data_IF_236459343675
#
_entry.id   IF_236459343675
#
_cell.length_a   1.000
_cell.length_b   1.000
_cell.length_c   1.000
_cell.angle_alpha   90.00
_cell.angle_beta   90.00
_cell.angle_gamma   90.00
#
_symmetry.space_group_name_H-M   'P 1'
#
loop_
_entity.id
_entity.type
_entity.pdbx_description
1 polymer ?
#
# COMPACT_ATOMS: atom_id res chain seq x y z
N UNK A 1 3.18 8.43 8.45
CA UNK A 1 3.09 6.63 9.19
C UNK A 1 3.85 6.20 7.57
N UNK A 2 4.82 5.43 8.09
CA UNK A 2 4.93 4.58 6.78
C UNK A 2 4.80 3.01 7.14
N UNK A 3 3.29 2.10 6.81
CA UNK A 3 3.12 1.29 6.87
C UNK A 3 3.86 0.30 6.25
N UNK A 4 4.87 -0.71 7.26
CA UNK A 4 5.74 -1.72 6.48
C UNK A 4 4.95 -2.91 6.79
N UNK A 5 4.33 -3.20 5.92
CA UNK A 5 3.59 -4.17 5.49
C UNK A 5 4.05 -5.37 5.36
N UNK A 6 5.39 -5.23 4.71
CA UNK A 6 6.04 -6.45 4.44
C UNK A 6 6.71 -7.22 5.94
N UNK A 7 7.08 -6.18 6.66
CA UNK A 7 7.53 -6.39 8.08
C UNK A 7 6.57 -6.57 9.20
N UNK A 8 4.70 -6.58 8.79
CA UNK A 8 4.28 -7.16 9.58
C UNK A 8 3.59 -8.61 9.28
N UNK A 9 3.89 -8.53 7.86
CA UNK A 9 3.63 -10.06 7.53
C UNK A 9 4.82 -10.56 8.06
N UNK A 10 5.64 -10.71 8.10
CA UNK A 10 6.90 -11.58 8.46
C UNK A 10 6.84 -11.70 9.95
N UNK A 11 6.25 -10.92 10.87
CA UNK A 11 5.64 -11.04 11.99
C UNK A 11 4.62 -11.70 12.47
N UNK A 12 3.62 -11.56 11.51
CA UNK A 12 2.82 -12.53 11.67
C UNK A 12 2.89 -14.20 11.14
N UNK A 13 3.76 -14.46 10.17
CA UNK A 13 4.45 -15.50 9.71
C UNK A 13 5.06 -16.18 10.90
N UNK A 14 5.72 -15.53 11.48
CA UNK A 14 6.58 -15.80 13.38
C UNK A 14 5.22 -16.19 14.40
N UNK A 15 4.30 -15.37 14.35
CA UNK A 15 3.80 -15.45 15.27
C UNK A 15 2.52 -16.96 15.05
N UNK A 16 1.92 -17.00 13.62
CA UNK A 16 1.81 -18.18 13.18
C UNK A 16 2.61 -19.71 13.57
N UNK A 17 3.70 -19.48 13.03
CA UNK A 17 4.71 -20.89 13.67
C UNK A 17 4.67 -20.87 14.78
N UNK A 18 4.68 -20.09 15.54
CA UNK A 18 4.70 -20.03 17.05
C UNK A 18 3.86 -21.06 17.19
N UNK A 19 2.01 -20.59 17.48
CA UNK A 19 0.97 -20.97 17.55
C UNK A 19 0.98 -22.00 16.86
N UNK A 20 1.56 -22.60 15.52
CA UNK A 20 1.48 -23.99 15.51
C UNK A 20 2.42 -24.96 16.21
N UNK A 21 3.52 -24.63 16.70
CA UNK A 21 4.23 -25.14 17.84
C UNK A 21 4.05 -25.69 18.83
N UNK A 22 3.11 -24.33 18.97
CA UNK A 22 2.44 -24.44 20.82
C UNK A 22 1.35 -25.96 20.82
N UNK A 23 0.91 -25.81 19.54
CA UNK A 23 -0.56 -26.88 19.27
C UNK A 23 -0.06 -28.09 19.06
N UNK A 24 1.12 -28.45 18.33
CA UNK A 24 1.75 -29.64 18.33
C UNK A 24 2.49 -30.16 20.11
N UNK A 25 3.03 -29.04 20.80
CA UNK A 25 3.01 -29.43 21.92
C UNK A 25 2.29 -30.03 22.73
N UNK A 26 0.90 -28.92 22.77
CA UNK A 26 -0.21 -29.46 23.67
C UNK A 26 -0.96 -30.85 23.12
N UNK A 27 -0.77 -30.96 21.66
CA UNK A 27 -1.21 -31.67 21.50
C UNK A 27 -0.54 -33.42 21.97
N UNK A 28 1.09 -33.46 21.86
CA UNK A 28 2.00 -34.55 22.49
C UNK A 28 1.79 -34.46 23.95
N UNK A 29 1.47 -33.39 25.22
CA UNK A 29 1.17 -33.65 26.02
C UNK A 29 -0.04 -34.11 26.76
N UNK A 30 -0.95 -33.93 25.98
CA UNK A 30 -2.05 -34.66 26.02
C UNK A 30 -2.82 -35.94 25.50
N UNK A 31 -1.81 -36.54 24.39
CA UNK A 31 -1.28 -37.79 23.84
C UNK A 31 -0.96 -38.76 24.74
N UNK A 32 0.35 -38.10 25.76
CA UNK A 32 0.78 -39.03 26.45
C UNK A 32 0.27 -39.09 27.98
N UNK A 33 -0.25 -37.80 28.17
CA UNK A 33 -1.41 -37.67 29.56
C UNK A 33 -2.43 -38.98 29.45
N UNK A 34 -3.15 -39.43 28.36
CA UNK A 34 -3.83 -39.97 27.68
C UNK A 34 -3.79 -41.72 27.81
N UNK A 35 -2.15 -41.72 28.01
CA UNK A 35 -1.78 -42.74 27.59
C UNK A 35 -1.53 -43.21 29.35
N UNK A 36 -0.95 -42.30 29.51
CA UNK A 36 -0.50 -42.62 31.68
C UNK A 36 -1.92 -43.12 31.98
N UNK A 37 -3.59 -42.22 32.11
CA UNK A 37 -4.26 -42.82 32.21
C UNK A 37 -5.17 -44.05 31.93
N UNK A 38 -4.81 -44.60 30.98
CA UNK A 38 -5.11 -46.14 30.03
C UNK A 38 -4.28 -46.52 30.92
N UNK A 39 -3.03 -46.65 30.82
CA UNK A 39 -2.22 -47.45 31.51
C UNK A 39 -2.10 -47.87 32.93
N UNK A 40 -2.87 -46.58 33.84
CA UNK A 40 -3.38 -46.57 35.05
C UNK A 40 -4.11 -47.52 35.52
N UNK A 41 -5.53 -47.17 34.66
CA UNK A 41 -6.66 -48.12 34.41
C UNK A 41 -6.37 -49.36 34.55
N UNK A 42 -6.06 -49.60 33.54
CA UNK A 42 -5.42 -51.38 33.07
C UNK A 42 -4.74 -51.47 34.21
N UNK A 43 -3.32 -51.22 34.70
CA UNK A 43 -2.87 -51.56 36.53
C UNK A 43 -3.66 -51.72 37.90
N UNK A 44 -5.11 -51.05 37.66
CA UNK A 44 -6.26 -50.83 38.56
C UNK A 44 -7.13 -51.83 38.20
N UNK A 45 -7.41 -51.93 37.39
CA UNK A 45 -8.57 -53.64 36.58
C UNK A 45 -7.98 -54.35 37.12
N UNK A 46 -6.27 -54.46 36.60
CA UNK A 46 -5.91 -56.24 36.86
C UNK A 46 -5.49 -56.20 38.53
N UNK A 47 -5.03 -55.26 39.16
CA UNK A 47 -5.15 -55.18 40.64
C UNK A 47 -6.74 -55.56 41.52
N UNK A 48 -7.79 -54.76 41.08
CA UNK A 48 -8.91 -55.07 41.29
C UNK A 48 -9.59 -56.74 41.11
N UNK A 49 -9.51 -57.28 39.75
CA UNK A 49 -9.99 -57.86 39.42
C UNK A 49 -11.54 -57.12 38.81
N UNK A 50 -11.57 -55.97 38.85
CA UNK A 50 -13.10 -55.18 38.06
C UNK A 50 -13.02 -54.56 36.75
N UNK A 51 -13.28 -54.31 36.22
CA UNK A 51 -13.07 -53.08 35.10
C UNK A 51 -13.31 -51.93 35.32
N UNK A 52 -12.08 -51.25 35.34
CA UNK A 52 -11.83 -49.48 35.72
C UNK A 52 -11.19 -48.95 34.48
N UNK A 53 -12.43 -48.61 34.28
CA UNK A 53 -11.89 -47.65 32.94
C UNK A 53 -11.27 -46.03 33.28
N UNK A 54 -10.67 -45.50 32.40
CA UNK A 54 -9.64 -44.18 32.43
C UNK A 54 -10.46 -43.18 33.07
N UNK A 55 -9.71 -42.68 33.83
CA UNK A 55 -10.52 -41.78 34.88
C UNK A 55 -10.65 -40.07 33.72
N UNK A 56 -11.30 -40.05 33.04
CA UNK A 56 -11.32 -38.56 32.20
C UNK A 56 -10.80 -37.46 32.73
N UNK A 57 -11.36 -37.14 34.24
CA UNK A 57 -10.89 -36.20 35.13
C UNK A 57 -9.25 -35.98 34.54
N UNK A 58 -8.07 -36.92 34.92
CA UNK A 58 -7.15 -36.97 34.93
C UNK A 58 -6.26 -35.92 34.11
N UNK A 59 -6.48 -36.38 32.25
CA UNK A 59 -6.52 -35.39 31.65
C UNK A 59 -7.10 -34.49 31.28
N UNK A 60 -8.30 -33.95 31.90
CA UNK A 60 -9.13 -33.25 31.51
C UNK A 60 -8.74 -31.43 31.41
N UNK A 61 -7.25 -31.32 32.63
CA UNK A 61 -6.34 -30.03 32.05
C UNK A 61 -5.66 -29.88 30.55
N UNK A 62 -4.98 -31.08 30.37
CA UNK A 62 -4.44 -31.35 29.07
C UNK A 62 -5.45 -30.52 27.90
N UNK A 63 -6.22 -31.59 27.97
CA UNK A 63 -7.75 -31.26 26.92
C UNK A 63 -7.58 -29.67 27.07
N UNK A 64 -7.88 -28.99 27.91
CA UNK A 64 -8.12 -27.44 27.99
C UNK A 64 -7.12 -26.82 27.61
N UNK A 65 -5.44 -26.64 27.76
CA UNK A 65 -4.63 -26.51 27.17
C UNK A 65 -4.06 -26.75 25.35
N UNK A 66 -4.79 -28.77 25.18
CA UNK A 66 -4.55 -28.59 23.70
C UNK A 66 -5.79 -27.60 23.12
N UNK A 67 -7.03 -27.43 23.70
CA UNK A 67 -8.44 -26.58 23.04
C UNK A 67 -7.94 -24.87 23.01
N UNK A 68 -7.02 -24.90 23.98
CA UNK A 68 -6.55 -23.02 23.94
C UNK A 68 -5.72 -22.60 22.79
N UNK A 69 -4.26 -23.66 22.94
CA UNK A 69 -3.57 -23.82 21.95
C UNK A 69 -3.98 -23.89 20.11
N UNK A 70 -5.03 -24.41 19.81
CA UNK A 70 -5.77 -24.69 18.98
C UNK A 70 -6.82 -23.30 18.68
N UNK A 71 -7.55 -22.56 19.86
CA UNK A 71 -8.09 -21.46 19.46
C UNK A 71 -7.08 -20.23 19.48
N UNK A 72 -5.61 -20.01 19.70
CA UNK A 72 -4.69 -19.73 19.53
C UNK A 72 -4.35 -19.64 17.65
N UNK A 73 -4.28 -20.88 17.43
CA UNK A 73 -3.70 -20.89 15.96
C UNK A 73 -5.12 -20.67 14.85
N UNK A 74 -6.16 -20.74 15.65
CA UNK A 74 -7.13 -20.43 14.79
C UNK A 74 -7.47 -19.01 14.45
N UNK A 75 -6.85 -18.39 15.83
CA UNK A 75 -6.92 -17.09 15.79
C UNK A 75 -5.81 -16.04 15.10
N UNK A 76 -4.64 -17.17 15.04
CA UNK A 76 -3.36 -16.66 14.34
C UNK A 76 -3.76 -16.70 12.57
N UNK A 77 -4.14 -17.36 12.26
CA UNK A 77 -4.49 -18.09 10.75
C UNK A 77 -5.70 -16.71 10.70
N UNK A 78 -6.67 -16.75 11.24
CA UNK A 78 -7.58 -15.92 10.45
C UNK A 78 -7.26 -14.27 11.15
N UNK A 79 -6.24 -13.77 11.21
CA UNK A 79 -4.95 -12.84 11.39
C UNK A 79 -4.43 -12.91 10.20
N UNK A 80 -3.80 -13.58 9.50
CA UNK A 80 -3.10 -13.99 8.29
C UNK A 80 -3.71 -13.80 7.29
N UNK A 81 -5.20 -14.82 7.42
CA UNK A 81 -6.09 -14.56 6.42
C UNK A 81 -6.82 -13.13 6.23
N UNK A 82 -7.07 -12.18 6.93
CA UNK A 82 -7.32 -10.94 7.25
C UNK A 82 -6.23 -10.43 6.82
N UNK A 83 -4.88 -10.39 6.59
CA UNK A 83 -3.83 -9.41 5.87
C UNK A 83 -4.08 -9.59 4.49
N UNK A 84 -3.88 -10.83 4.04
CA UNK A 84 -3.98 -11.65 2.64
C UNK A 84 -4.97 -11.57 1.91
N UNK A 85 -5.79 -11.72 2.56
CA UNK A 85 -7.83 -11.42 1.71
C UNK A 85 -8.43 -10.16 2.41
N UNK A 86 -8.64 -9.53 1.47
CA UNK A 86 -9.53 -8.63 2.10
C UNK A 86 -10.93 -9.12 1.69
N UNK A 87 -11.93 -8.52 2.77
CA UNK A 87 -13.17 -8.73 2.56
C UNK A 87 -13.80 -7.49 1.15
N UNK A 88 -13.62 -7.65 0.57
CA UNK A 88 -14.21 -7.00 -0.68
C UNK A 88 -13.87 -7.31 -2.28
N UNK A 89 -14.90 -7.73 -3.28
CA UNK A 89 -14.70 -8.19 -4.55
C UNK A 89 -13.20 -7.35 -5.04
N UNK A 90 -12.17 -8.36 -4.83
CA UNK A 90 -10.69 -8.13 -5.26
C UNK A 90 -10.40 -7.68 -6.65
N UNK A 91 -9.77 -6.21 -6.92
CA UNK A 91 -9.21 -6.09 -7.92
C UNK A 91 -7.92 -6.51 -7.91
N UNK A 92 -7.45 -7.01 -8.51
CA UNK A 92 -6.42 -7.85 -9.19
C UNK A 92 -5.04 -7.21 -8.88
N UNK A 93 -5.21 -6.11 -8.93
CA UNK A 93 -3.91 -4.93 -8.84
C UNK A 93 -3.50 -4.59 -7.14
N UNK A 94 -2.52 -5.12 -6.64
CA UNK A 94 -1.51 -5.19 -5.41
C UNK A 94 -1.32 -3.53 -4.86
N UNK A 95 -1.74 -3.07 -4.19
CA UNK A 95 -1.59 -1.84 -3.24
C UNK A 95 -0.24 -1.96 -3.84
N UNK A 96 0.06 -0.32 -4.11
CA UNK A 96 1.43 0.44 -4.89
C UNK A 96 2.03 0.68 -3.07
N UNK A 97 2.98 0.83 -3.19
CA UNK A 97 4.09 1.72 -2.49
C UNK A 97 3.96 2.89 -3.12
N UNK A 98 3.51 4.08 -2.47
CA UNK A 98 3.44 5.48 -3.36
C UNK A 98 4.62 6.36 -2.24
N UNK A 99 5.08 5.73 -0.91
CA UNK A 99 6.28 6.07 -0.96
C UNK A 99 7.32 6.71 -1.55
N UNK A 100 7.90 7.53 -1.62
CA UNK A 100 9.22 8.28 -2.81
C UNK A 100 9.71 9.45 -1.70
N UNK A 101 10.92 9.11 -1.60
CA UNK A 101 11.93 10.09 -0.80
C UNK A 101 11.41 11.76 -1.72
N UNK A 102 11.48 13.08 -0.37
CA UNK A 102 11.29 14.02 -0.95
C UNK A 102 11.69 14.74 -2.14
N UNK A 103 13.13 14.01 -2.37
CA UNK A 103 14.53 14.88 -3.21
C UNK A 103 13.89 14.27 -4.72
N UNK A 104 13.24 13.10 -4.63
CA UNK A 104 12.63 12.39 -5.87
C UNK A 104 11.00 12.53 -6.81
N UNK A 105 10.45 12.95 -5.43
CA UNK A 105 8.62 13.52 -5.74
C UNK A 105 8.76 14.71 -6.75
N UNK A 106 9.15 15.78 -7.09
CA UNK A 106 9.07 16.63 -7.61
C UNK A 106 9.47 15.98 -9.24
N UNK A 107 10.41 15.40 -9.35
CA UNK A 107 11.12 14.71 -10.52
C UNK A 107 9.77 13.58 -10.99
N UNK A 108 9.41 12.97 -9.72
CA UNK A 108 8.74 12.02 -10.48
C UNK A 108 7.14 12.58 -10.57
N UNK A 109 6.95 13.84 -9.90
CA UNK A 109 5.83 14.39 -10.61
C UNK A 109 5.98 14.82 -11.82
N UNK A 110 7.05 15.52 -12.28
CA UNK A 110 7.32 15.87 -13.43
C UNK A 110 7.08 14.92 -14.78
N UNK A 111 7.80 14.13 -14.36
CA UNK A 111 7.60 13.02 -15.62
C UNK A 111 6.05 12.35 -15.54
N UNK A 112 5.22 11.92 -14.14
CA UNK A 112 4.01 11.95 -14.39
C UNK A 112 3.12 13.01 -15.57
N UNK A 113 3.35 14.07 -14.97
CA UNK A 113 2.51 14.99 -16.04
C UNK A 113 3.01 14.51 -17.00
N UNK A 114 4.24 14.96 -17.71
CA UNK A 114 4.69 14.58 -19.00
C UNK A 114 4.10 13.11 -19.60
N UNK A 115 3.99 11.90 -18.83
CA UNK A 115 3.59 10.83 -19.62
C UNK A 115 1.55 10.68 -19.44
N UNK A 116 1.04 11.69 -18.50
CA UNK A 116 -0.71 11.97 -18.35
C UNK A 116 -0.73 12.77 -20.00
N UNK A 117 0.21 13.68 -20.49
CA UNK A 117 -0.15 14.83 -21.72
C UNK A 117 0.42 13.82 -22.75
N UNK A 118 1.53 13.14 -22.89
CA UNK A 118 2.16 13.36 -24.22
C UNK A 118 2.21 11.06 -24.62
N UNK A 119 2.01 10.75 -23.76
CA UNK A 119 2.67 9.37 -23.30
C UNK A 119 1.09 8.26 -23.47
N UNK A 120 0.33 9.08 -22.93
CA UNK A 120 -1.21 8.59 -22.22
C UNK A 120 -2.30 8.87 -22.93
N UNK A 121 -2.14 10.49 -23.20
CA UNK A 121 -3.02 11.00 -23.85
C UNK A 121 -4.68 11.26 -22.54
N UNK A 122 -4.29 11.60 -21.43
CA UNK A 122 -5.58 11.51 -20.65
C UNK A 122 -6.12 12.71 -20.89
N UNK A 123 -5.56 14.42 -20.94
CA UNK A 123 -5.85 15.11 -21.79
C UNK A 123 -6.94 15.21 -22.55
N UNK A 124 -7.20 14.37 -23.71
CA UNK A 124 -7.88 13.77 -24.75
C UNK A 124 -9.14 13.53 -24.11
N UNK A 125 -9.19 13.25 -22.85
CA UNK A 125 -10.68 12.40 -22.80
C UNK A 125 -11.13 13.36 -20.96
N UNK A 126 -10.15 13.55 -20.40
CA UNK A 126 -10.31 14.46 -18.92
C UNK A 126 -9.49 16.13 -19.56
N UNK A 127 -10.50 16.91 -18.37
CA UNK A 127 -10.28 18.18 -18.36
C UNK A 127 -9.49 18.50 -17.14
N UNK A 128 -7.87 19.35 -17.06
CA UNK A 128 -7.74 20.15 -16.23
C UNK A 128 -7.96 21.63 -16.04
N UNK A 129 -8.69 22.27 -15.96
CA UNK A 129 -9.28 23.59 -15.33
C UNK A 129 -10.17 23.65 -16.38
N UNK A 130 -9.59 24.62 -17.77
CA UNK A 130 -10.66 24.92 -18.78
C UNK A 130 -9.98 24.14 -20.25
N UNK A 131 -8.83 23.51 -20.02
CA UNK A 131 -8.31 22.31 -21.16
C UNK A 131 -8.43 20.94 -20.85
N UNK A 132 -8.43 20.69 -22.17
CA UNK A 132 -8.78 18.97 -22.03
C UNK A 132 -10.24 18.42 -22.50
N UNK A 133 -10.44 17.29 -22.60
CA UNK A 133 -11.40 16.57 -23.13
C UNK A 133 -12.99 16.72 -21.63
N UNK A 134 -13.89 16.39 -22.52
CA UNK A 134 -15.11 16.10 -21.87
C UNK A 134 -15.79 14.57 -21.74
N UNK A 135 -14.92 14.17 -22.40
CA UNK A 135 -15.59 12.53 -22.01
C UNK A 135 -15.37 11.54 -20.85
N UNK A 136 -14.49 11.98 -20.38
CA UNK A 136 -14.10 12.03 -18.65
C UNK A 136 -14.43 12.96 -17.83
N UNK A 137 -14.20 12.71 -16.10
CA UNK A 137 -14.29 13.97 -15.55
C UNK A 137 -13.28 15.04 -15.23
N UNK A 138 -13.96 16.32 -15.04
CA UNK A 138 -12.28 16.94 -14.97
C UNK A 138 -11.45 16.57 -13.29
N UNK A 139 -10.51 16.37 -13.52
CA UNK A 139 -9.57 16.17 -12.44
C UNK A 139 -8.79 17.05 -12.04
N UNK A 140 -8.86 18.12 -11.55
CA UNK A 140 -8.40 19.35 -10.75
C UNK A 140 -8.35 19.19 -9.32
N UNK A 141 -8.72 17.88 -9.21
CA UNK A 141 -9.54 17.87 -8.04
C UNK A 141 -9.27 16.94 -7.41
N UNK A 142 -8.25 15.85 -8.43
CA UNK A 142 -8.17 14.30 -7.90
C UNK A 142 -7.46 14.45 -6.69
N UNK A 143 -6.92 15.08 -6.40
CA UNK A 143 -6.05 14.92 -5.33
C UNK A 143 -6.30 15.05 -3.85
N UNK A 144 -7.90 15.88 -4.00
CA UNK A 144 -8.07 15.63 -2.81
C UNK A 144 -8.96 15.16 -2.61
N UNK A 145 -9.79 14.44 -3.54
CA UNK A 145 -11.12 13.70 -3.88
C UNK A 145 -10.72 12.24 -3.62
N UNK A 146 -9.57 11.69 -4.58
CA UNK A 146 -9.10 10.49 -5.14
C UNK A 146 -7.95 10.03 -3.95
N UNK A 147 -8.18 8.80 -3.35
CA UNK A 147 -6.77 8.33 -2.42
C UNK A 147 -5.72 7.91 -3.98
N UNK A 148 -4.51 8.02 -3.44
CA UNK A 148 -3.84 7.72 -4.63
C UNK A 148 -3.44 6.47 -4.87
N UNK A 149 -3.42 5.38 -3.76
CA UNK A 149 -3.59 4.01 -4.07
C UNK A 149 -5.01 3.35 -4.84
N UNK A 150 -5.96 4.21 -4.51
CA UNK A 150 -7.26 3.75 -5.35
C UNK A 150 -6.79 3.98 -7.26
N UNK A 151 -6.15 5.24 -7.06
CA UNK A 151 -5.94 6.13 -8.39
C UNK A 151 -4.95 5.22 -9.32
N UNK A 152 -4.01 4.84 -8.54
CA UNK A 152 -2.65 3.80 -9.22
C UNK A 152 -3.75 2.38 -9.86
N UNK A 153 -4.60 1.36 -8.92
CA UNK A 153 -5.25 1.10 -9.26
C UNK A 153 -6.52 0.79 -10.60
N UNK A 154 -7.29 2.20 -10.21
CA UNK A 154 -7.90 2.58 -11.18
C UNK A 154 -6.92 2.66 -12.84
N UNK A 155 -6.18 3.42 -12.48
CA UNK A 155 -5.06 3.35 -13.96
C UNK A 155 -4.52 2.07 -14.31
N UNK A 156 -4.47 1.02 -13.55
CA UNK A 156 -4.12 -0.10 -13.96
C UNK A 156 -5.33 -1.19 -14.74
N UNK A 157 -6.34 -1.32 -13.89
CA UNK A 157 -7.18 -1.75 -14.53
C UNK A 157 -8.46 -1.18 -14.17
N UNK A 158 -9.22 -0.20 -14.90
CA UNK A 158 -10.02 0.82 -14.64
C UNK A 158 -11.83 -0.66 -14.80
N UNK A 159 -11.57 -1.41 -15.30
CA UNK A 159 -12.36 -2.26 -15.82
C UNK A 159 -12.57 -3.61 -14.52
N UNK A 160 -11.35 -3.85 -14.16
CA UNK A 160 -11.42 -4.47 -12.79
C UNK A 160 -12.17 -3.53 -11.42
N UNK A 161 -12.29 -2.31 -11.51
CA UNK A 161 -13.04 -2.12 -10.29
C UNK A 161 -14.12 -1.78 -10.99
N UNK A 162 -14.58 -1.64 -12.07
CA UNK A 162 -15.79 -0.99 -12.74
C UNK A 162 -15.91 -1.57 -13.98
N UNK A 163 -16.86 -2.57 -14.05
CA UNK A 163 -17.05 -3.39 -15.28
C UNK A 163 -17.92 -2.11 -16.61
N UNK A 164 -18.44 -1.12 -16.08
CA UNK A 164 -19.31 -0.09 -17.04
C UNK A 164 -18.44 0.98 -17.11
N UNK A 165 -16.84 1.30 -16.88
CA UNK A 165 -16.54 2.41 -16.98
C UNK A 165 -15.79 2.28 -18.73
N UNK A 166 -15.87 3.53 -18.85
CA UNK A 166 -15.79 4.01 -20.35
C UNK A 166 -14.04 4.09 -20.47
N UNK A 167 -13.35 4.20 -19.70
CA UNK A 167 -11.77 4.48 -19.69
C UNK A 167 -11.06 3.26 -19.88
N UNK A 168 -10.47 3.37 -20.72
CA UNK A 168 -9.59 1.83 -21.18
C UNK A 168 -8.48 1.78 -20.29
N UNK A 169 -8.16 0.13 -20.57
CA UNK A 169 -7.05 -0.33 -19.87
C UNK A 169 -6.05 0.09 -20.75
N UNK A 170 -5.16 1.00 -20.24
CA UNK A 170 -3.83 1.47 -21.19
C UNK A 170 -2.75 1.37 -20.92
N UNK A 171 -2.73 0.34 -19.65
CA UNK A 171 -1.37 -0.62 -20.39
C UNK A 171 -0.06 0.13 -19.69
N UNK A 172 -0.80 0.69 -18.47
CA UNK A 172 0.84 1.34 -17.19
C UNK A 172 1.29 0.48 -17.08
N UNK A 173 2.93 0.83 -17.02
CA UNK A 173 3.77 0.55 -16.54
C UNK A 173 4.02 0.50 -14.70
N UNK A 174 4.23 -0.28 -13.89
CA UNK A 174 4.03 0.40 -12.33
C UNK A 174 5.00 1.68 -12.21
N UNK A 175 5.86 1.62 -12.78
CA UNK A 175 6.47 3.02 -12.68
C UNK A 175 6.01 4.02 -13.18
N UNK A 176 5.52 4.09 -14.52
CA UNK A 176 4.47 4.82 -14.92
C UNK A 176 3.21 5.61 -14.54
N UNK A 177 2.46 4.27 -13.71
CA UNK A 177 1.27 4.14 -13.00
C UNK A 177 1.48 5.20 -11.48
N UNK A 178 2.78 4.86 -10.75
CA UNK A 178 3.21 5.33 -9.74
C UNK A 178 2.95 7.30 -9.94
N UNK A 179 4.07 7.29 -10.92
CA UNK A 179 4.49 8.40 -11.67
C UNK A 179 3.32 9.59 -11.68
N UNK A 180 2.24 8.80 -12.69
CA UNK A 180 0.78 10.19 -13.31
C UNK A 180 -0.15 9.54 -11.78
N UNK A 181 -0.03 8.56 -10.81
CA UNK A 181 -0.60 8.83 -9.41
C UNK A 181 0.00 9.95 -8.67
N UNK A 182 0.92 9.95 -8.79
CA UNK A 182 1.77 11.44 -8.08
C UNK A 182 1.54 12.62 -8.17
N UNK A 183 1.38 13.10 -9.58
CA UNK A 183 1.08 13.93 -10.60
C UNK A 183 -0.55 14.51 -10.04
N UNK A 184 -1.52 13.21 -10.40
CA UNK A 184 -2.80 13.26 -10.23
C UNK A 184 -3.42 13.61 -8.73
N UNK A 185 -1.94 13.46 -7.54
CA UNK A 185 -2.31 13.59 -6.60
C UNK A 185 -1.92 14.83 -6.03
N UNK A 186 -1.07 15.84 -6.65
CA UNK A 186 -0.93 17.34 -6.82
C UNK A 186 -1.69 18.32 -6.44
N UNK A 187 -3.27 17.61 -7.81
CA UNK A 187 -3.74 18.56 -8.63
C UNK A 187 -5.50 18.84 -7.15
N UNK A 188 -5.12 19.24 -6.54
CA UNK A 188 -5.95 20.04 -5.46
C UNK A 188 -6.62 21.64 -5.29
N UNK A 189 -7.24 21.60 -6.05
CA UNK A 189 -7.59 22.54 -6.26
C UNK A 189 -8.62 23.71 -5.27
N UNK A 190 -7.49 24.18 -4.44
CA UNK A 190 -8.00 25.42 -3.77
C UNK A 190 -6.55 26.61 -4.07
N UNK A 191 -6.73 26.98 -5.23
CA UNK A 191 -5.90 28.07 -5.92
C UNK A 191 -6.71 29.06 -5.76
N UNK A 192 -7.17 30.64 -4.64
CA UNK A 192 -7.97 31.68 -4.89
C UNK A 192 -7.42 32.39 -6.17
N UNK A 193 -7.91 32.90 -6.17
CA UNK A 193 -7.50 34.27 -7.34
C UNK A 193 -5.92 35.08 -7.21
N UNK A 194 -5.72 34.69 -5.81
CA UNK A 194 -4.39 35.80 -5.24
C UNK A 194 -3.42 34.54 -4.99
N UNK A 195 -3.97 33.01 -5.20
CA UNK A 195 -3.01 31.99 -5.28
C UNK A 195 -1.97 31.82 -6.80
N UNK A 196 -2.96 32.14 -7.81
CA UNK A 196 -2.94 32.23 -9.02
C UNK A 196 -2.04 33.51 -9.18
N UNK A 197 -2.20 34.55 -9.01
CA UNK A 197 -1.30 36.10 -8.94
C UNK A 197 -0.09 35.62 -8.34
N UNK A 198 -0.26 35.32 -7.22
CA UNK A 198 1.02 34.94 -6.48
C UNK A 198 2.03 34.46 -7.15
N UNK A 199 1.50 32.79 -7.95
CA UNK A 199 2.43 32.03 -8.74
C UNK A 199 2.79 32.64 -9.90
N UNK A 200 1.97 33.71 -10.67
CA UNK A 200 2.48 34.44 -11.74
C UNK A 200 3.44 35.73 -11.84
N UNK A 201 3.46 36.12 -9.88
CA UNK A 201 4.44 36.96 -9.75
C UNK A 201 5.76 36.33 -9.16
N UNK A 202 6.01 35.44 -8.75
CA UNK A 202 7.20 34.69 -8.53
C UNK A 202 7.74 34.14 -10.10
N UNK A 203 6.76 33.66 -11.09
CA UNK A 203 7.45 33.80 -12.26
C UNK A 203 8.42 34.62 -12.75
N UNK A 204 6.95 35.93 -12.69
CA UNK A 204 8.10 36.74 -13.33
C UNK A 204 8.82 37.71 -12.46
N UNK A 205 9.34 37.43 -11.26
CA UNK A 205 10.40 38.24 -10.83
C UNK A 205 11.61 36.94 -11.29
N UNK A 206 11.73 35.84 -11.58
CA UNK A 206 12.30 34.69 -11.61
C UNK A 206 12.67 35.17 -12.85
N UNK A 207 12.00 35.62 -14.06
CA UNK A 207 11.84 35.45 -15.22
C UNK A 207 12.93 37.10 -15.38
N UNK A 208 12.66 38.43 -14.75
CA UNK A 208 13.26 39.33 -14.41
C UNK A 208 14.28 39.31 -13.62
N UNK A 209 14.88 38.60 -12.85
CA UNK A 209 16.32 38.27 -12.38
C UNK A 209 16.94 37.46 -13.49
N UNK A 210 16.65 36.28 -14.38
CA UNK A 210 17.36 35.87 -15.61
C UNK A 210 17.91 37.16 -16.91
N UNK A 211 16.99 38.06 -16.48
CA UNK A 211 17.30 38.95 -18.09
C UNK A 211 17.91 40.16 -17.57
N UNK A 212 18.02 40.38 -16.00
CA UNK A 212 18.98 41.31 -15.45
C UNK A 212 20.43 40.19 -15.06
N UNK A 213 20.42 39.28 -15.23
CA UNK A 213 21.35 38.64 -15.43
C UNK A 213 21.89 38.03 -16.48
N UNK A 214 21.60 38.38 -17.47
CA UNK A 214 21.82 38.38 -19.02
C UNK A 214 22.15 39.70 -19.35
N UNK A 215 21.42 40.99 -18.95
CA UNK A 215 21.96 42.53 -18.94
C UNK A 215 23.49 42.13 -18.79
N UNK A 216 23.52 42.40 -17.40
CA UNK A 216 24.77 42.31 -17.04
C UNK A 216 25.96 41.82 -17.68
N UNK A 217 26.07 40.25 -17.91
CA UNK A 217 27.08 39.48 -18.72
C UNK A 217 27.61 40.18 -20.26
N UNK A 218 26.21 40.99 -20.39
CA UNK A 218 26.60 41.45 -21.68
C UNK A 218 27.49 42.61 -21.64
N UNK A 219 27.08 43.32 -20.21
CA UNK A 219 27.99 45.06 -19.96
C UNK A 219 29.22 44.16 -19.48
N UNK A 220 29.49 43.12 -19.06
CA UNK A 220 30.87 42.51 -18.77
C UNK A 220 31.54 42.15 -19.76
N UNK A 221 31.13 41.45 -20.77
CA UNK A 221 31.69 41.14 -22.43
C UNK A 221 32.39 42.53 -22.86
N UNK A 222 31.44 43.22 -22.91
CA UNK A 222 31.67 44.85 -23.78
C UNK A 222 33.23 45.54 -23.04
N UNK A 223 33.24 45.44 -21.55
CA UNK A 223 34.50 46.07 -20.65
C UNK A 223 35.58 45.32 -20.67
N UNK A 224 35.38 44.04 -21.20
CA UNK A 224 36.43 43.26 -21.86
C UNK A 224 36.98 43.58 -23.21
N UNK A 225 36.47 44.11 -24.04
CA UNK A 225 36.98 44.07 -25.21
C UNK A 225 37.53 45.76 -25.35
N UNK A 226 37.13 46.47 -24.28
CA UNK A 226 37.69 48.25 -24.16
C UNK A 226 39.54 47.97 -23.74
N UNK A 227 39.80 46.61 -22.91
CA UNK A 227 41.08 46.79 -22.23
C UNK A 227 42.60 46.38 -22.99
N UNK A 228 42.18 45.81 -24.06
CA UNK A 228 42.56 44.93 -25.26
C UNK A 228 43.20 45.79 -26.48
N UNK A 229 43.35 47.36 -26.28
CA UNK A 229 43.57 47.81 -27.11
C UNK A 229 44.82 48.67 -26.63
#
# INVERSE_FOLDING_TARGET
MEFKVEERKKQLETALLTAKTNLEQATKAYEAAEKQASEEAEKKSEALKKDVEPDESSYANELAVMVKAKKELDAAQAVMTNLVTRPGKGTSVPRPDLAIKPDQLAKTVALGQRLYENKYGCNGCHSIGKDGGKVGPALDRAGFRLNGTWVYRWLKNPQAMNAESRMPALGLSDADAKAVTLYLTTLKSMTTEEDIQKAAAAAAAEKAEAEKAAAQAKKDAATAEKTKK
#
